data_IF_587117819448
#
_entry.id   IF_587117819448
#
_cell.length_a   1.000
_cell.length_b   1.000
_cell.length_c   1.000
_cell.angle_alpha   90.00
_cell.angle_beta   90.00
_cell.angle_gamma   90.00
#
_symmetry.space_group_name_H-M   'P 1'
#
loop_
_entity.id
_entity.type
_entity.pdbx_description
1 polymer ?
#
# COMPACT_ATOMS: atom_id res chain seq x y z
N UNK A 1 12.79 10.39 2.19
CA UNK A 1 14.49 10.46 1.93
C UNK A 1 14.47 9.00 2.75
N UNK A 2 15.19 8.39 2.40
CA UNK A 2 16.08 7.04 2.59
C UNK A 2 17.60 7.37 3.40
N UNK A 3 18.10 6.45 4.00
CA UNK A 3 19.26 6.17 5.32
C UNK A 3 19.64 5.39 5.37
N UNK A 4 20.69 5.02 5.50
CA UNK A 4 21.51 3.81 5.37
C UNK A 4 21.99 3.20 6.63
N UNK A 5 22.12 2.64 7.81
CA UNK A 5 22.28 1.95 8.66
C UNK A 5 23.12 3.15 9.63
N UNK A 6 23.95 3.94 8.89
CA UNK A 6 25.09 4.58 9.41
C UNK A 6 24.57 5.85 9.50
N UNK A 7 23.73 6.52 9.13
CA UNK A 7 22.97 7.47 9.30
C UNK A 7 23.34 8.53 8.17
N UNK A 8 23.85 7.92 7.29
CA UNK A 8 24.32 8.81 5.79
C UNK A 8 23.07 8.80 4.84
N UNK A 9 22.90 9.48 4.43
CA UNK A 9 21.33 9.73 3.32
C UNK A 9 22.04 8.99 1.93
N UNK A 10 20.71 8.47 1.66
CA UNK A 10 20.74 7.27 0.08
C UNK A 10 20.71 8.33 -0.79
N UNK A 11 21.16 8.20 -2.07
CA UNK A 11 20.25 8.83 -3.39
C UNK A 11 19.25 7.95 -3.84
N UNK A 12 18.32 8.32 -3.49
CA UNK A 12 16.90 7.21 -4.48
C UNK A 12 16.93 8.22 -5.43
N UNK A 13 16.75 7.33 -6.84
CA UNK A 13 16.43 8.12 -8.09
C UNK A 13 15.20 8.84 -7.84
N UNK A 14 14.70 9.82 -8.50
CA UNK A 14 13.74 11.04 -8.74
C UNK A 14 12.55 10.33 -9.39
N UNK A 15 12.29 9.43 -8.19
CA UNK A 15 10.53 9.12 -8.75
C UNK A 15 9.44 10.57 -8.69
N UNK A 16 9.31 10.38 -9.86
CA UNK A 16 7.74 11.59 -10.06
C UNK A 16 7.21 11.36 -9.15
N UNK A 17 6.65 12.05 -8.09
CA UNK A 17 6.32 11.88 -6.52
C UNK A 17 4.46 12.83 -7.09
N UNK A 18 3.22 11.93 -7.19
CA UNK A 18 2.22 12.59 -7.63
C UNK A 18 2.04 13.33 -5.80
N UNK A 19 1.28 14.49 -6.08
CA UNK A 19 1.13 15.51 -4.51
C UNK A 19 -0.13 15.06 -4.37
N UNK A 20 -0.93 13.67 -3.91
CA UNK A 20 -2.36 13.51 -4.18
C UNK A 20 -3.22 14.50 -2.71
N UNK A 21 -3.93 15.30 -3.04
CA UNK A 21 -4.51 15.98 -2.41
C UNK A 21 -6.37 15.50 -2.87
N UNK A 22 -7.18 15.74 -2.03
CA UNK A 22 -8.68 15.95 -2.02
C UNK A 22 -8.87 14.32 -1.73
N UNK A 23 -10.03 14.21 -2.38
CA UNK A 23 -10.47 12.36 -2.14
C UNK A 23 -9.70 11.69 -3.08
N UNK A 24 -8.61 11.26 -2.70
CA UNK A 24 -7.48 10.20 -3.32
C UNK A 24 -8.44 8.58 -3.16
N UNK A 25 -8.81 8.28 -2.41
CA UNK A 25 -9.43 6.87 -2.67
C UNK A 25 -9.18 6.01 -3.70
N UNK A 26 -9.67 6.26 -4.93
CA UNK A 26 -9.91 5.51 -6.31
C UNK A 26 -8.11 5.56 -6.45
N UNK A 27 -7.38 6.67 -6.35
CA UNK A 27 -6.04 6.32 -7.01
C UNK A 27 -5.09 5.45 -5.51
N UNK A 28 -5.27 5.51 -4.63
CA UNK A 28 -5.07 4.64 -3.75
C UNK A 28 -5.37 2.94 -3.43
N UNK A 29 -6.41 2.76 -4.26
CA UNK A 29 -6.63 1.40 -4.25
C UNK A 29 -6.39 1.35 -5.77
N UNK A 30 -6.13 1.64 -6.80
CA UNK A 30 -5.72 1.59 -7.91
C UNK A 30 -4.19 1.50 -8.18
N UNK A 31 -3.48 1.83 -6.75
CA UNK A 31 -1.88 1.97 -6.33
C UNK A 31 -1.19 3.12 -7.47
N UNK A 32 -2.07 4.18 -8.21
CA UNK A 32 -1.54 5.61 -8.48
C UNK A 32 -0.70 6.26 -7.15
N UNK A 33 -1.74 6.78 -6.54
CA UNK A 33 -0.92 6.76 -5.26
C UNK A 33 -0.58 6.37 -3.71
N UNK A 34 0.89 6.60 -3.37
CA UNK A 34 1.30 5.53 -2.11
C UNK A 34 1.03 6.78 -1.51
N UNK A 35 1.12 6.39 0.49
CA UNK A 35 1.08 6.97 1.20
C UNK A 35 2.15 6.07 2.47
N UNK A 36 3.32 6.80 2.58
CA UNK A 36 4.13 6.09 3.77
C UNK A 36 3.80 6.45 4.97
N UNK A 37 3.57 5.01 5.99
CA UNK A 37 3.33 5.35 6.98
C UNK A 37 3.83 6.50 8.12
N UNK A 38 4.89 6.64 8.39
CA UNK A 38 5.68 7.45 8.73
C UNK A 38 5.40 9.02 8.49
N UNK A 39 5.02 9.17 6.95
CA UNK A 39 4.75 10.58 6.63
C UNK A 39 3.40 11.23 7.32
N UNK A 40 2.81 10.55 7.73
CA UNK A 40 0.70 10.85 7.93
C UNK A 40 0.83 11.53 9.40
N UNK A 41 0.09 12.43 9.35
CA UNK A 41 -0.66 13.35 10.79
C UNK A 41 -2.68 13.02 10.48
N UNK A 42 -2.92 12.60 11.37
CA UNK A 42 -4.27 12.30 11.47
C UNK A 42 -5.08 12.66 12.17
N UNK A 43 -6.31 13.31 12.49
CA UNK A 43 -7.07 13.28 13.87
C UNK A 43 -7.56 12.46 14.59
N UNK A 44 -6.99 12.43 15.67
CA UNK A 44 -7.45 11.38 16.77
C UNK A 44 -8.96 10.51 16.64
N UNK A 45 -9.98 11.66 16.39
CA UNK A 45 -11.47 11.31 16.14
C UNK A 45 -10.83 10.32 14.88
N UNK A 46 -10.96 10.74 13.65
CA UNK A 46 -10.94 9.96 12.42
C UNK A 46 -10.26 8.70 12.78
N UNK A 47 -8.80 8.29 13.49
CA UNK A 47 -8.44 7.39 13.76
C UNK A 47 -9.22 6.26 14.32
N UNK A 48 -10.13 6.60 15.70
CA UNK A 48 -10.96 6.28 16.76
C UNK A 48 -12.17 5.65 15.52
N UNK A 49 -12.79 6.43 14.81
CA UNK A 49 -13.70 6.13 13.91
C UNK A 49 -14.16 5.45 13.04
N UNK A 50 -12.64 5.16 12.34
CA UNK A 50 -12.33 3.58 11.47
C UNK A 50 -11.98 2.92 11.99
N UNK A 51 -11.73 2.93 13.34
CA UNK A 51 -11.13 1.30 14.11
C UNK A 51 -9.76 1.64 14.42
N UNK A 52 -8.88 2.42 13.53
CA UNK A 52 -7.48 1.91 14.01
C UNK A 52 -6.93 0.99 13.05
N UNK A 53 -5.67 0.36 13.06
CA UNK A 53 -5.64 -1.09 12.32
C UNK A 53 -6.06 -2.30 12.64
N UNK A 54 -5.76 -2.89 11.33
CA UNK A 54 -6.92 -3.96 11.53
C UNK A 54 -5.55 -5.37 11.61
N UNK A 55 -5.24 -5.65 12.78
CA UNK A 55 -4.25 -6.87 13.34
C UNK A 55 -4.27 -7.76 12.90
N UNK A 56 -5.20 -8.34 12.18
CA UNK A 56 -4.93 -9.44 11.01
C UNK A 56 -4.78 -9.14 9.92
N UNK A 57 -4.49 -7.90 9.54
CA UNK A 57 -3.63 -7.89 7.79
C UNK A 57 -2.44 -7.40 8.37
N UNK A 58 -1.94 -8.81 7.88
CA UNK A 58 -0.06 -9.03 8.40
C UNK A 58 1.04 -7.78 7.46
N UNK A 59 0.07 -8.02 5.99
CA UNK A 59 0.95 -6.81 4.74
C UNK A 59 -0.26 -6.20 4.37
N UNK A 60 0.25 -4.63 3.32
CA UNK A 60 -0.64 -3.54 3.33
C UNK A 60 -1.80 -3.13 4.63
N UNK A 61 -1.41 -3.37 5.79
CA UNK A 61 -2.19 -2.96 6.79
C UNK A 61 -1.70 -1.32 6.95
N UNK A 62 -1.13 -0.47 6.20
CA UNK A 62 -1.81 0.62 6.33
C UNK A 62 -2.34 1.05 4.89
N UNK A 63 -2.08 0.36 3.87
CA UNK A 63 -3.15 0.71 2.68
C UNK A 63 -4.46 0.15 3.26
N UNK A 64 -4.94 -0.55 3.99
CA UNK A 64 -6.23 -0.83 4.64
C UNK A 64 -6.89 0.25 5.19
N UNK A 65 -5.65 0.70 6.00
CA UNK A 65 -6.21 2.23 6.82
C UNK A 65 -6.42 3.08 6.40
N UNK A 66 -5.37 3.38 4.83
CA UNK A 66 -5.70 4.69 4.10
C UNK A 66 -6.71 4.69 3.04
N UNK A 67 -7.46 3.20 2.99
CA UNK A 67 -8.96 3.03 2.04
C UNK A 67 -9.70 3.82 3.27
N UNK A 68 -9.93 3.10 4.22
CA UNK A 68 -11.12 3.90 5.46
C UNK A 68 -10.78 4.85 5.88
N UNK A 69 -9.42 5.29 5.77
CA UNK A 69 -9.66 7.35 5.73
C UNK A 69 -10.23 7.79 4.37
N UNK A 70 -9.61 6.99 3.32
CA UNK A 70 -10.29 7.90 2.13
C UNK A 70 -11.72 7.73 1.72
N UNK A 71 -12.30 7.12 2.39
CA UNK A 71 -14.19 7.08 2.31
C UNK A 71 -14.35 8.38 3.43
N UNK A 72 -14.29 8.88 4.78
CA UNK A 72 -14.47 10.10 5.66
C UNK A 72 -13.26 11.24 5.56
N UNK A 73 -12.36 11.11 4.83
CA UNK A 73 -11.78 12.47 5.16
C UNK A 73 -11.00 12.54 3.59
N UNK A 74 -10.64 14.00 3.00
CA UNK A 74 -10.08 14.26 2.17
C UNK A 74 -8.25 14.28 2.85
N UNK A 75 -7.23 13.72 2.10
CA UNK A 75 -5.89 14.21 2.29
C UNK A 75 -5.38 15.95 1.84
N UNK A 76 -4.68 16.16 2.43
CA UNK A 76 -3.57 17.35 2.38
C UNK A 76 -2.18 16.78 2.01
N UNK A 77 -1.54 16.80 1.04
CA UNK A 77 -0.21 16.80 0.90
C UNK A 77 0.42 17.87 1.49
N UNK A 78 1.99 17.98 1.97
CA UNK A 78 2.87 18.61 2.10
C UNK A 78 3.62 18.81 1.46
N UNK A 79 4.22 19.67 0.48
CA UNK A 79 5.75 19.32 -0.25
C UNK A 79 6.79 20.10 -0.02
N UNK A 80 7.39 19.06 1.79
CA UNK A 80 8.41 19.20 2.22
C UNK A 80 8.90 17.80 2.76
N UNK A 81 10.20 17.48 2.54
CA UNK A 81 10.81 16.46 2.57
C UNK A 81 10.79 16.24 4.57
N UNK A 82 9.83 15.93 5.18
CA UNK A 82 10.02 16.23 6.68
C UNK A 82 10.47 14.60 7.36
N UNK A 83 10.81 13.77 6.86
CA UNK A 83 10.55 12.26 6.95
C UNK A 83 11.69 11.71 6.32
N UNK A 84 12.78 11.19 7.67
CA UNK A 84 14.00 10.08 7.00
C UNK A 84 14.04 8.81 7.78
N UNK A 85 13.53 7.59 6.50
CA UNK A 85 13.60 5.90 7.25
C UNK A 85 14.64 5.32 7.08
N UNK A 86 15.32 5.19 8.01
CA UNK A 86 16.54 4.25 7.96
C UNK A 86 16.02 2.48 6.92
N UNK A 87 17.69 2.03 6.47
CA UNK A 87 17.06 0.82 5.75
C UNK A 87 18.20 -0.07 6.40
N UNK A 88 18.05 -1.32 6.76
CA UNK A 88 18.99 -2.21 6.45
C UNK A 88 18.24 -3.47 6.63
N UNK A 89 19.37 -4.44 6.55
CA UNK A 89 18.77 -5.63 5.80
C UNK A 89 17.90 -6.68 6.73
N UNK A 90 17.09 -6.26 7.50
CA UNK A 90 16.15 -6.61 8.55
C UNK A 90 15.65 -5.98 8.65
N UNK A 91 14.82 -5.17 7.86
CA UNK A 91 13.59 -4.33 7.14
C UNK A 91 12.40 -5.58 7.20
N UNK A 92 11.41 -4.65 8.41
CA UNK A 92 9.56 -5.13 7.57
C UNK A 92 9.07 -5.08 5.88
N UNK A 93 10.27 -4.37 5.32
CA UNK A 93 9.61 -4.15 3.77
C UNK A 93 9.93 -6.22 3.60
N UNK A 94 11.17 -6.49 3.46
CA UNK A 94 11.86 -7.73 3.28
C UNK A 94 10.97 -8.92 3.21
N UNK A 95 9.81 -8.65 3.86
CA UNK A 95 8.72 -9.54 4.62
C UNK A 95 8.15 -10.10 2.44
N UNK A 96 7.65 -8.15 2.41
CA UNK A 96 7.24 -8.62 0.79
C UNK A 96 7.95 -9.03 -0.20
N UNK A 97 8.86 -9.55 -0.20
CA UNK A 97 9.67 -10.30 -1.29
C UNK A 97 9.19 -11.09 -1.63
N UNK A 98 8.85 -11.77 -0.36
CA UNK A 98 7.68 -13.50 -1.64
C UNK A 98 6.89 -13.20 -2.39
N UNK A 99 7.16 -13.74 -3.52
CA UNK A 99 6.61 -14.48 -4.69
C UNK A 99 4.91 -14.23 -4.68
N UNK A 100 4.28 -12.89 -5.21
CA UNK A 100 2.69 -13.07 -4.80
C UNK A 100 2.25 -12.71 -3.51
N UNK A 101 3.24 -12.89 -2.26
CA UNK A 101 2.14 -12.48 -1.26
C UNK A 101 1.96 -10.75 -1.24
N UNK A 102 2.08 -9.53 -2.12
CA UNK A 102 1.79 -8.95 -2.02
C UNK A 102 0.37 -8.78 -2.68
N UNK A 103 0.74 -9.48 -3.77
CA UNK A 103 -0.61 -9.50 -4.33
C UNK A 103 -1.67 -10.49 -3.49
N UNK A 104 -1.66 -11.41 -2.86
CA UNK A 104 -2.59 -11.94 -2.32
C UNK A 104 -3.27 -11.12 -0.70
N UNK A 105 -2.27 -10.15 -0.42
CA UNK A 105 -2.52 -9.34 0.75
C UNK A 105 -3.31 -8.30 0.25
N UNK A 106 -3.01 -7.83 -0.61
CA UNK A 106 -3.66 -6.11 -1.72
C UNK A 106 -5.49 -6.85 -2.11
N UNK A 107 -5.02 -8.31 -2.52
CA UNK A 107 -6.57 -8.49 -3.42
C UNK A 107 -7.40 -8.97 -1.69
N UNK A 108 -6.91 -9.79 -0.35
CA UNK A 108 -7.76 -9.44 0.59
C UNK A 108 -8.41 -8.20 1.02
N UNK A 109 -7.35 -6.78 1.13
CA UNK A 109 -8.10 -6.07 1.60
C UNK A 109 -8.83 -5.18 0.57
N UNK A 110 -8.74 -5.24 -0.98
CA UNK A 110 -9.38 -5.04 -1.87
C UNK A 110 -11.09 -5.83 -1.80
N UNK A 111 -10.84 -7.14 -0.76
CA UNK A 111 -12.37 -7.78 -0.97
C UNK A 111 -13.08 -6.92 0.29
N UNK A 112 -12.11 -7.16 1.23
CA UNK A 112 -12.87 -6.19 2.94
C UNK A 112 -13.31 -4.78 2.40
N UNK A 113 -12.97 -4.18 1.45
CA UNK A 113 -13.26 -2.74 0.71
C UNK A 113 -14.50 -2.72 0.36
N UNK A 114 -14.40 -3.48 -0.67
CA UNK A 114 -15.37 -3.83 -1.46
C UNK A 114 -16.72 -4.53 -1.13
N UNK A 115 -16.53 -5.17 0.31
CA UNK A 115 -18.31 -5.55 1.04
C UNK A 115 -18.27 -4.56 1.96
N UNK A 116 -17.46 -3.02 2.65
CA UNK A 116 -17.69 -1.96 3.38
C UNK A 116 -18.02 -1.43 2.71
N UNK A 117 -18.17 -0.87 2.04
CA UNK A 117 -18.31 0.62 1.16
C UNK A 117 -19.76 0.28 0.09
N UNK A 118 -20.14 1.27 0.31
CA UNK A 118 -21.27 1.22 -1.06
C UNK A 118 -20.79 2.60 -2.27
N UNK A 119 -19.26 3.10 -2.25
CA UNK A 119 -18.73 3.83 -3.09
C UNK A 119 -18.61 3.43 -4.58
N UNK A 120 -19.21 3.97 -5.32
CA UNK A 120 -19.09 2.87 -6.68
C UNK A 120 -17.66 2.80 -7.59
N UNK A 121 -17.24 4.17 -7.38
CA UNK A 121 -15.50 4.34 -7.57
C UNK A 121 -14.90 3.36 -6.79
N UNK A 122 -15.16 3.37 -5.57
CA UNK A 122 -14.01 2.40 -5.05
C UNK A 122 -14.34 0.99 -5.33
N UNK A 123 -15.53 0.48 -5.79
CA UNK A 123 -16.02 -0.89 -6.31
C UNK A 123 -15.36 -1.38 -7.23
N UNK A 124 -15.39 0.21 -8.06
CA UNK A 124 -14.77 -0.68 -9.62
C UNK A 124 -13.59 -0.12 -9.50
N UNK A 125 -12.47 0.46 -8.58
CA UNK A 125 -11.21 0.64 -8.59
C UNK A 125 -10.97 -0.32 -7.85
N UNK A 126 -11.59 -1.28 -6.40
CA UNK A 126 -11.86 -3.13 -6.43
C UNK A 126 -11.36 -3.69 -7.79
N UNK A 127 -12.71 -3.59 -8.66
CA UNK A 127 -12.44 -4.09 -9.48
C UNK A 127 -11.38 -4.51 -10.64
N UNK A 128 -11.28 -3.77 -10.72
CA UNK A 128 -9.76 -3.40 -11.33
C UNK A 128 -8.53 -4.31 -10.96
N UNK A 129 -8.56 -3.48 -9.07
CA UNK A 129 -7.04 -4.63 -8.87
C UNK A 129 -7.27 -6.24 -8.84
N UNK A 130 -8.89 -6.79 -8.83
CA UNK A 130 -9.14 -7.66 -8.67
C UNK A 130 -8.26 -8.75 -9.82
N UNK A 131 -8.50 -8.32 -10.87
CA UNK A 131 -8.62 -8.25 -12.18
C UNK A 131 -6.91 -8.63 -12.82
N UNK A 132 -6.22 -7.59 -12.23
CA UNK A 132 -4.93 -6.85 -12.33
C UNK A 132 -4.23 -8.30 -11.56
N UNK A 133 -4.41 -8.16 -10.31
CA UNK A 133 -3.46 -8.68 -9.73
C UNK A 133 -3.90 -10.31 -9.80
N UNK A 134 -4.89 -11.14 -9.81
CA UNK A 134 -5.05 -12.15 -10.29
C UNK A 134 -4.06 -12.86 -11.47
N UNK A 135 -4.64 -11.73 -12.83
CA UNK A 135 -3.56 -12.34 -13.75
C UNK A 135 -2.15 -12.61 -13.33
N UNK A 136 -1.47 -11.32 -12.33
CA UNK A 136 0.00 -11.75 -11.67
C UNK A 136 0.18 -12.90 -11.05
N UNK A 137 -0.83 -13.42 -10.48
CA UNK A 137 -0.57 -14.75 -9.65
C UNK A 137 -0.65 -15.98 -10.39
N UNK A 138 -1.70 -15.87 -11.21
CA UNK A 138 -1.56 -16.67 -12.52
C UNK A 138 -0.11 -16.65 -13.48
N UNK A 139 0.30 -15.99 -13.43
CA UNK A 139 1.60 -15.93 -14.21
C UNK A 139 3.06 -16.41 -13.21
N UNK A 140 2.82 -16.69 -12.18
CA UNK A 140 3.91 -16.84 -10.92
C UNK A 140 3.67 -18.43 -10.83
N UNK A 141 2.78 -18.61 -10.55
CA UNK A 141 2.28 -20.32 -10.57
C UNK A 141 2.79 -21.31 -11.58
N UNK A 142 3.20 -20.19 -12.83
CA UNK A 142 3.50 -21.27 -14.51
C UNK A 142 5.11 -21.12 -14.44
N UNK A 143 5.45 -20.49 -13.68
CA UNK A 143 7.34 -20.45 -13.26
C UNK A 143 7.98 -21.46 -12.51
N UNK A 144 6.88 -22.30 -11.80
CA UNK A 144 7.75 -22.93 -10.84
C UNK A 144 7.96 -24.52 -11.07
N UNK A 145 7.69 -24.68 -12.59
CA UNK A 145 7.90 -26.50 -13.01
C UNK A 145 8.65 -26.14 -14.45
N UNK A 146 10.30 -25.90 -14.25
CA UNK A 146 11.29 -26.67 -15.34
C UNK A 146 12.09 -27.06 -14.40
N UNK A 147 13.07 -27.42 -13.59
CA UNK A 147 14.02 -27.42 -13.11
C UNK A 147 14.64 -28.42 -12.69
N UNK A 148 14.59 -29.87 -13.04
CA UNK A 148 14.97 -31.39 -12.24
C UNK A 148 14.57 -32.19 -13.63
N UNK A 149 15.98 -32.78 -14.19
CA UNK A 149 16.85 -33.70 -14.42
C UNK A 149 17.43 -33.54 -15.40
N UNK A 150 19.15 -33.46 -15.01
CA UNK A 150 20.21 -34.13 -15.98
C UNK A 150 20.83 -35.08 -14.80
#
# INVERSE_FOLDING_TARGET
MNMNEHGEDMVIENRTWTQPSGWILDRLISADAAIALPTVLAERSLVRDVGGFDESVRLCEDYDLWFRFGLRSPVLFVPEMLTKVRRHSNNYSDYANKPGEMDRWWLYICKKMYRSTNNPKAKLACEHQFAFRMGRLTGHEGSTGESGNT
#
